data_IF_545288717174
#
_entry.id   IF_545288717174
#
_cell.length_a   1.000
_cell.length_b   1.000
_cell.length_c   1.000
_cell.angle_alpha   90.00
_cell.angle_beta   90.00
_cell.angle_gamma   90.00
#
_symmetry.space_group_name_H-M   'P 1'
#
loop_
_entity.id
_entity.type
_entity.pdbx_description
1 polymer ?
#
# COMPACT_ATOMS: atom_id res chain seq x y z
N UNK A 1 -7.58 -9.14 -14.55
CA UNK A 1 -6.80 -8.27 -14.75
C UNK A 1 -7.38 -7.33 -14.30
N UNK A 2 -6.19 -6.75 -12.92
CA UNK A 2 -6.79 -5.53 -12.00
C UNK A 2 -5.81 -4.44 -13.04
N UNK A 3 -7.02 -3.52 -12.57
CA UNK A 3 -6.58 -2.26 -13.46
C UNK A 3 -5.21 -1.53 -12.89
N UNK A 4 -3.98 -0.99 -13.64
CA UNK A 4 -2.83 -0.46 -13.00
C UNK A 4 -3.53 0.63 -11.76
N UNK A 5 -3.50 0.64 -10.63
CA UNK A 5 -3.85 1.94 -9.86
C UNK A 5 -3.24 3.25 -10.14
N UNK A 6 -4.34 3.87 -10.49
CA UNK A 6 -3.90 5.70 -11.18
C UNK A 6 -4.71 5.99 -9.67
N UNK A 7 -4.04 7.39 -9.22
CA UNK A 7 -2.43 7.53 -9.41
C UNK A 7 -1.36 6.75 -8.50
N UNK A 8 -0.61 7.05 -8.56
CA UNK A 8 0.68 6.02 -8.01
C UNK A 8 1.34 6.85 -6.97
N UNK A 9 0.84 8.03 -6.20
CA UNK A 9 1.23 9.11 -5.16
C UNK A 9 1.02 8.72 -3.33
N UNK A 10 1.89 8.62 -2.74
CA UNK A 10 1.90 7.91 -1.30
C UNK A 10 0.66 8.80 -0.70
N UNK A 11 -0.40 8.23 0.11
CA UNK A 11 -1.03 9.36 0.69
C UNK A 11 -0.82 10.08 1.59
N UNK A 12 0.82 10.33 1.91
CA UNK A 12 1.18 11.32 2.93
C UNK A 12 2.18 11.98 2.58
N UNK A 13 3.40 11.04 2.04
CA UNK A 13 4.39 12.07 1.24
C UNK A 13 4.07 12.45 -0.42
N UNK A 14 3.32 11.81 -1.25
CA UNK A 14 2.79 12.01 -2.61
C UNK A 14 4.19 11.43 -3.23
N UNK A 15 4.92 10.68 -2.91
CA UNK A 15 6.20 10.43 -3.31
C UNK A 15 5.57 8.92 -4.38
N UNK A 16 6.65 7.91 -4.69
CA UNK A 16 6.14 6.71 -5.47
C UNK A 16 5.70 5.77 -4.56
N UNK A 17 4.55 4.72 -4.83
CA UNK A 17 3.65 4.11 -4.03
C UNK A 17 3.90 2.26 -4.56
N UNK A 18 3.92 1.51 -4.03
CA UNK A 18 3.78 0.07 -4.52
C UNK A 18 3.22 -0.36 -3.62
N UNK A 19 2.48 -0.11 -2.16
CA UNK A 19 1.72 -0.87 -0.99
C UNK A 19 0.74 -0.06 -1.14
N UNK A 20 -0.21 -1.71 -0.90
CA UNK A 20 -1.87 -1.00 -0.27
C UNK A 20 -2.47 -1.75 1.11
N UNK A 21 -2.69 -0.67 1.43
CA UNK A 21 -3.10 -1.64 2.64
C UNK A 21 -4.85 -1.51 2.79
N UNK A 22 -5.43 -3.19 2.94
CA UNK A 22 -6.44 -3.62 2.56
C UNK A 22 -7.29 -3.56 3.69
N UNK A 23 -6.56 -3.50 5.23
CA UNK A 23 -7.44 -3.31 6.49
C UNK A 23 -7.56 -1.88 6.09
N UNK A 24 -7.75 -0.71 6.03
CA UNK A 24 -7.42 0.61 6.04
C UNK A 24 -8.78 1.20 4.97
N UNK A 25 -10.00 1.96 5.60
CA UNK A 25 -10.65 2.29 4.81
C UNK A 25 -10.61 2.81 3.59
N UNK A 26 -11.17 3.06 2.37
CA UNK A 26 -10.28 3.26 1.17
C UNK A 26 -9.94 2.38 0.45
N UNK A 27 -8.83 2.04 1.20
CA UNK A 27 -7.92 1.01 0.75
C UNK A 27 -6.46 1.46 0.16
N UNK A 28 -6.31 2.32 1.15
CA UNK A 28 -4.92 4.07 0.48
C UNK A 28 -3.76 2.89 -0.18
N UNK A 29 -3.03 4.02 -0.97
CA UNK A 29 -1.98 3.36 -1.12
C UNK A 29 -0.49 4.32 -0.19
N UNK A 30 0.56 3.67 0.13
CA UNK A 30 1.53 3.97 0.70
C UNK A 30 2.82 3.51 -0.17
N UNK A 31 4.10 4.80 0.18
CA UNK A 31 5.42 3.79 0.44
C UNK A 31 6.18 3.63 1.40
N UNK A 32 7.12 2.53 1.09
CA UNK A 32 7.55 1.94 1.81
C UNK A 32 7.25 2.63 3.28
N UNK A 33 8.35 3.43 3.49
CA UNK A 33 8.51 4.18 4.68
C UNK A 33 7.02 4.53 5.57
N UNK A 34 5.83 5.12 4.63
CA UNK A 34 4.81 5.38 5.17
C UNK A 34 3.84 4.50 5.30
N UNK A 35 4.03 3.40 4.56
CA UNK A 35 3.79 1.89 5.00
C UNK A 35 3.87 1.79 6.62
N UNK A 36 5.46 1.42 6.59
CA UNK A 36 6.23 0.82 7.84
C UNK A 36 5.29 1.68 9.09
N UNK A 37 5.43 3.22 8.76
CA UNK A 37 5.02 4.02 10.15
C UNK A 37 3.27 3.99 10.46
N UNK A 38 2.70 3.61 9.37
CA UNK A 38 1.28 4.06 9.39
C UNK A 38 0.58 2.74 10.19
N UNK A 39 1.32 1.44 10.05
CA UNK A 39 0.95 0.41 9.97
C UNK A 39 1.86 -0.93 11.22
N UNK A 40 2.77 0.43 11.85
CA UNK A 40 3.70 -0.45 12.85
C UNK A 40 2.91 -0.65 14.07
N UNK A 41 1.72 -0.11 14.53
CA UNK A 41 0.88 -0.44 15.33
C UNK A 41 -0.53 -0.80 15.18
N UNK A 42 -0.64 -1.30 13.34
CA UNK A 42 -1.49 -2.24 13.04
C UNK A 42 -1.22 -3.21 12.65
N UNK A 43 -0.85 -4.19 13.15
CA UNK A 43 -0.43 -5.92 12.82
C UNK A 43 -1.65 -6.25 11.89
N UNK A 44 -2.52 -6.64 12.27
CA UNK A 44 -3.97 -7.12 11.39
C UNK A 44 -4.23 -6.61 10.41
N UNK A 45 -3.73 -5.31 9.49
CA UNK A 45 -3.65 -4.72 8.75
C UNK A 45 -2.95 -5.45 7.84
N UNK A 46 -3.67 -5.90 6.26
CA UNK A 46 -2.86 -7.03 5.56
C UNK A 46 -2.37 -5.57 4.15
N UNK A 47 -1.24 -5.72 4.32
CA UNK A 47 -0.45 -4.91 3.71
C UNK A 47 -0.16 -6.18 1.98
N UNK A 48 -0.67 -5.53 1.33
CA UNK A 48 -0.31 -5.88 -0.49
C UNK A 48 0.56 -4.80 -1.06
N UNK A 49 1.82 -5.56 -2.27
CA UNK A 49 2.51 -4.58 -2.93
C UNK A 49 2.54 -5.19 -4.40
N UNK A 50 2.57 -4.08 -4.82
CA UNK A 50 2.34 -4.16 -6.66
C UNK A 50 3.31 -4.72 -7.21
N UNK A 51 3.15 -5.48 -7.53
CA UNK A 51 4.38 -6.40 -8.41
C UNK A 51 4.58 -5.55 -10.00
N UNK A 52 3.60 -4.74 -10.57
CA UNK A 52 3.84 -4.63 -11.90
C UNK A 52 2.56 -5.16 -12.57
N UNK A 53 2.22 -6.24 -11.96
CA UNK A 53 0.57 -7.07 -12.61
C UNK A 53 -0.54 -6.93 -12.01
N UNK A 54 -0.45 -7.23 -10.34
CA UNK A 54 -0.59 -7.43 -9.37
C UNK A 54 -0.32 -6.97 -8.29
N UNK A 55 -2.00 -7.08 -7.03
CA UNK A 55 -1.44 -7.16 -5.61
C UNK A 55 -0.94 -8.28 -5.12
N UNK A 56 -0.02 -8.66 -4.56
CA UNK A 56 0.89 -9.45 -3.70
C UNK A 56 0.63 -9.27 -2.23
N UNK A 57 0.00 -10.58 -1.04
CA UNK A 57 0.37 -10.22 0.20
C UNK A 57 2.08 -9.85 0.57
N UNK A 58 2.42 -8.86 1.51
CA UNK A 58 3.47 -8.42 2.04
C UNK A 58 3.30 -8.31 3.36
N UNK A 59 4.57 -9.11 3.91
CA UNK A 59 4.68 -9.09 5.80
C UNK A 59 5.47 -7.90 5.92
N UNK A 60 5.14 -6.61 5.45
CA UNK A 60 5.99 -4.91 5.37
C UNK A 60 5.44 -4.62 6.93
#
# INVERSE_FOLDING_TARGET
MEAPPNPRKCLICNGDRIYRCLGCFSQPLFCTQCCRKQHYMLPFHQIKQWTGTFFEDSSL
#
